data_IF_489703422399
#
_entry.id   IF_489703422399
#
_cell.length_a   1.000
_cell.length_b   1.000
_cell.length_c   1.000
_cell.angle_alpha   90.00
_cell.angle_beta   90.00
_cell.angle_gamma   90.00
#
_symmetry.space_group_name_H-M   'P 1'
#
loop_
_entity.id
_entity.type
_entity.pdbx_description
1 polymer ?
#
# COMPACT_ATOMS: atom_id res chain seq x y z
N UNK A 1 -16.03 -12.14 48.01
CA UNK A 1 -17.67 -12.16 48.07
C UNK A 1 -18.44 -11.63 47.89
N UNK A 2 -19.48 -12.40 46.82
CA UNK A 2 -20.00 -13.05 46.84
C UNK A 2 -21.19 -12.91 48.00
N UNK A 3 -22.55 -12.76 46.97
CA UNK A 3 -24.11 -13.40 47.44
C UNK A 3 -24.73 -12.22 46.83
N UNK A 4 -25.55 -13.48 45.33
CA UNK A 4 -26.53 -14.42 44.86
C UNK A 4 -27.70 -13.89 46.11
N UNK A 5 -28.83 -13.71 45.05
CA UNK A 5 -30.02 -14.46 45.07
C UNK A 5 -31.07 -14.96 43.59
N UNK A 6 -31.44 -15.16 43.04
CA UNK A 6 -32.48 -16.24 42.74
C UNK A 6 -33.76 -15.35 41.70
N UNK A 7 -34.35 -15.18 40.87
CA UNK A 7 -34.77 -16.35 40.04
C UNK A 7 -36.17 -16.58 39.81
N UNK A 8 -37.39 -16.50 38.96
CA UNK A 8 -38.42 -17.59 38.58
C UNK A 8 -38.42 -17.63 37.06
N UNK A 9 -39.28 -18.40 36.82
CA UNK A 9 -39.19 -18.94 35.60
C UNK A 9 -40.98 -19.16 34.78
N UNK A 10 -40.69 -19.57 34.07
CA UNK A 10 -42.06 -20.08 32.82
C UNK A 10 -42.98 -18.82 32.49
N UNK A 11 -43.24 -18.82 31.57
CA UNK A 11 -43.92 -19.78 29.97
C UNK A 11 -43.76 -19.34 28.62
N UNK A 12 -43.10 -20.69 27.78
CA UNK A 12 -43.46 -20.31 26.17
C UNK A 12 -45.11 -20.43 25.91
N UNK A 13 -45.59 -20.23 24.99
CA UNK A 13 -45.61 -20.98 24.00
C UNK A 13 -45.51 -20.60 22.17
N UNK A 14 -45.12 -21.94 21.68
CA UNK A 14 -44.92 -21.94 20.34
C UNK A 14 -46.05 -21.66 19.36
N UNK A 15 -46.07 -20.98 17.95
CA UNK A 15 -47.08 -21.10 17.32
C UNK A 15 -46.12 -20.52 15.50
N UNK A 16 -46.34 -21.65 14.93
CA UNK A 16 -45.79 -22.78 13.83
C UNK A 16 -45.68 -21.43 13.14
N UNK A 17 -44.73 -21.76 12.03
CA UNK A 17 -44.46 -20.70 10.60
C UNK A 17 -44.77 -22.27 9.18
N UNK A 18 -46.32 -21.80 8.97
CA UNK A 18 -46.18 -22.51 7.66
C UNK A 18 -45.87 -21.51 5.98
N UNK A 19 -44.77 -22.14 5.68
CA UNK A 19 -44.37 -22.03 4.36
C UNK A 19 -45.64 -21.69 3.15
N UNK A 20 -45.52 -20.78 2.19
CA UNK A 20 -45.85 -20.78 1.06
C UNK A 20 -45.28 -19.69 0.06
N UNK A 21 -44.99 -20.43 -1.16
CA UNK A 21 -43.93 -19.74 -2.19
C UNK A 21 -44.77 -18.09 -3.06
N UNK A 22 -43.81 -17.32 -3.18
CA UNK A 22 -44.64 -16.50 -4.22
C UNK A 22 -43.06 -16.96 -5.17
N UNK A 23 -43.61 -17.30 -6.14
CA UNK A 23 -43.22 -16.74 -7.77
C UNK A 23 -42.76 -15.68 -7.98
N UNK A 24 -41.26 -15.57 -8.43
CA UNK A 24 -41.30 -13.75 -8.97
C UNK A 24 -40.96 -14.55 -10.50
N UNK A 25 -41.90 -14.06 -11.35
CA UNK A 25 -42.20 -13.91 -12.62
C UNK A 25 -40.59 -13.45 -13.35
N UNK A 26 -39.93 -13.88 -13.94
CA UNK A 26 -38.47 -13.53 -14.87
C UNK A 26 -38.95 -12.25 -16.07
N UNK A 27 -38.89 -11.43 -15.45
CA UNK A 27 -38.99 -9.90 -16.60
C UNK A 27 -37.73 -9.66 -17.32
N UNK A 28 -36.88 -10.41 -18.36
CA UNK A 28 -36.16 -9.72 -18.87
C UNK A 28 -36.53 -8.38 -19.61
N UNK A 29 -35.68 -7.87 -19.11
CA UNK A 29 -35.36 -6.50 -19.58
C UNK A 29 -34.13 -6.31 -21.13
N UNK A 30 -34.52 -6.40 -21.87
CA UNK A 30 -33.74 -6.58 -23.32
C UNK A 30 -33.28 -4.89 -23.30
N UNK A 31 -31.39 -4.68 -22.56
CA UNK A 31 -31.06 -3.45 -23.13
C UNK A 31 -30.37 -4.10 -24.57
N UNK A 32 -31.20 -2.97 -25.84
CA UNK A 32 -30.35 -3.21 -26.69
C UNK A 32 -29.43 -1.94 -26.81
N UNK A 33 -28.03 -2.57 -26.64
CA UNK A 33 -26.53 -1.81 -27.07
C UNK A 33 -26.66 -1.21 -28.60
N UNK A 34 -26.88 0.45 -28.40
CA UNK A 34 -26.93 1.33 -29.38
C UNK A 34 -25.36 1.50 -29.66
N UNK A 35 -24.81 1.23 -30.71
CA UNK A 35 -23.23 1.71 -30.87
C UNK A 35 -23.10 2.96 -31.14
N UNK A 36 -22.68 3.77 -30.79
CA UNK A 36 -21.70 4.82 -31.06
C UNK A 36 -20.83 4.68 -32.04
N UNK A 37 -20.85 5.48 -32.89
CA UNK A 37 -19.78 5.58 -34.24
C UNK A 37 -19.07 6.60 -33.81
N UNK A 38 -18.22 6.66 -33.30
CA UNK A 38 -16.44 7.56 -33.20
C UNK A 38 -15.95 7.37 -34.68
N UNK A 39 -15.81 8.40 -35.41
CA UNK A 39 -14.43 8.58 -36.60
C UNK A 39 -13.52 9.64 -35.67
N UNK A 40 -12.78 9.14 -35.90
CA UNK A 40 -11.74 9.79 -35.16
C UNK A 40 -10.76 11.21 -36.25
N UNK A 41 -10.47 12.26 -35.89
CA UNK A 41 -9.94 13.20 -36.40
C UNK A 41 -8.23 12.50 -36.84
N UNK A 42 -8.23 12.49 -38.18
CA UNK A 42 -7.06 12.68 -39.30
C UNK A 42 -5.95 13.49 -38.21
N UNK A 43 -4.76 13.07 -37.94
CA UNK A 43 -3.50 13.63 -37.94
C UNK A 43 -2.72 13.04 -38.29
N UNK A 44 -1.72 12.88 -39.26
CA UNK A 44 -0.71 12.46 -39.89
C UNK A 44 0.61 12.38 -38.65
N UNK A 45 1.51 11.76 -38.58
CA UNK A 45 2.65 11.18 -38.77
C UNK A 45 2.87 9.86 -38.84
N UNK A 46 3.76 9.41 -39.94
CA UNK A 46 4.45 8.40 -40.32
C UNK A 46 5.17 7.67 -39.35
N UNK A 47 4.89 6.48 -39.37
CA UNK A 47 5.98 5.50 -38.55
C UNK A 47 7.01 5.02 -39.76
N UNK A 48 8.15 5.19 -39.18
CA UNK A 48 9.48 4.70 -39.58
C UNK A 48 9.48 3.36 -38.83
N UNK A 49 9.42 2.63 -39.85
CA UNK A 49 10.46 0.58 -38.91
C UNK A 49 11.55 1.14 -39.05
N UNK A 50 11.97 0.92 -37.79
CA UNK A 50 13.11 0.24 -37.44
C UNK A 50 13.80 -0.93 -37.45
N UNK A 51 14.33 -1.56 -37.29
CA UNK A 51 14.57 -3.20 -37.01
C UNK A 51 14.39 -3.60 -35.72
N UNK A 52 13.72 -4.50 -35.26
CA UNK A 52 13.99 -5.36 -34.44
C UNK A 52 15.22 -5.88 -33.79
N UNK A 53 16.21 -5.46 -33.21
CA UNK A 53 17.46 -6.34 -33.03
C UNK A 53 17.11 -6.34 -31.71
N UNK A 54 16.73 -7.95 -31.52
CA UNK A 54 17.08 -8.61 -30.02
C UNK A 54 18.43 -8.44 -29.27
N UNK A 55 18.34 -7.34 -28.98
CA UNK A 55 19.52 -6.74 -27.89
C UNK A 55 18.69 -7.85 -26.76
N UNK A 56 20.03 -9.04 -26.20
CA UNK A 56 20.00 -9.64 -24.56
C UNK A 56 19.46 -8.60 -23.89
N UNK A 57 18.13 -7.96 -23.18
CA UNK A 57 18.06 -6.96 -22.14
C UNK A 57 18.69 -7.44 -20.92
N UNK A 58 19.89 -7.74 -20.69
CA UNK A 58 20.49 -7.47 -19.36
C UNK A 58 19.39 -6.26 -18.85
N UNK A 59 19.15 -6.44 -17.61
CA UNK A 59 17.94 -5.54 -16.55
C UNK A 59 18.76 -4.65 -16.91
N UNK A 60 18.45 -3.20 -16.83
CA UNK A 60 19.00 -1.98 -16.40
C UNK A 60 18.56 -1.87 -14.94
N UNK A 61 19.77 -1.81 -14.26
CA UNK A 61 19.39 -1.33 -12.78
C UNK A 61 18.44 -0.14 -12.68
N UNK A 62 18.53 0.89 -13.55
CA UNK A 62 17.68 1.99 -13.92
C UNK A 62 16.10 1.41 -13.72
N UNK A 63 16.04 1.05 -14.91
CA UNK A 63 14.67 0.08 -15.52
C UNK A 63 13.94 -0.15 -14.49
N UNK A 64 14.71 -1.27 -13.96
CA UNK A 64 14.01 -2.08 -12.43
C UNK A 64 13.57 -1.25 -10.94
N UNK A 65 14.43 -0.42 -11.31
CA UNK A 65 14.26 0.93 -10.09
C UNK A 65 12.32 1.66 -11.05
N UNK A 66 12.88 2.04 -12.09
CA UNK A 66 11.21 2.81 -12.80
C UNK A 66 10.28 1.31 -12.53
N UNK A 67 10.25 0.33 -12.64
CA UNK A 67 8.93 -0.36 -12.18
C UNK A 67 8.76 -0.40 -11.16
N UNK A 68 9.58 -0.78 -10.29
CA UNK A 68 9.76 -0.74 -8.79
C UNK A 68 9.03 0.20 -7.84
N UNK A 69 9.43 1.58 -8.47
CA UNK A 69 8.54 2.55 -8.03
C UNK A 69 7.22 3.46 -8.61
N UNK A 70 7.13 2.20 -10.50
CA UNK A 70 5.67 2.48 -10.66
C UNK A 70 4.49 1.29 -10.10
N UNK A 71 5.07 0.02 -9.38
CA UNK A 71 4.16 -0.82 -8.55
C UNK A 71 4.34 -0.18 -7.41
N UNK A 72 4.99 0.83 -6.91
CA UNK A 72 5.01 0.71 -5.28
C UNK A 72 4.29 2.30 -5.33
N UNK A 73 3.02 2.25 -5.09
CA UNK A 73 2.27 3.66 -5.23
C UNK A 73 1.89 3.84 -3.56
N UNK A 74 2.01 2.96 -2.52
CA UNK A 74 2.56 3.25 -1.19
C UNK A 74 3.09 2.14 -0.53
N UNK A 75 3.40 2.52 0.76
CA UNK A 75 3.95 1.73 1.72
C UNK A 75 3.67 0.17 2.08
N UNK A 76 2.39 0.27 1.32
CA UNK A 76 1.96 -1.42 1.37
C UNK A 76 2.05 -2.27 0.63
N UNK A 77 2.37 -1.27 -0.79
CA UNK A 77 2.68 -2.10 -2.01
C UNK A 77 3.90 -1.91 -2.47
N UNK A 78 5.22 -1.44 -1.68
CA UNK A 78 6.58 -1.16 -2.04
C UNK A 78 6.76 -2.53 -1.12
N UNK A 79 6.28 -2.82 -0.07
CA UNK A 79 6.68 -3.97 0.84
C UNK A 79 6.17 -5.40 -0.04
N UNK A 80 4.81 -5.21 -0.87
CA UNK A 80 4.56 -6.87 -1.45
C UNK A 80 5.42 -6.80 -2.79
N UNK A 81 5.98 -5.55 -3.68
CA UNK A 81 6.72 -5.44 -4.49
C UNK A 81 8.62 -6.22 -4.19
N UNK A 82 8.63 -6.04 -2.66
CA UNK A 82 10.25 -6.37 -2.37
C UNK A 82 9.22 -7.75 -2.25
N UNK A 83 8.72 -8.09 -1.43
CA UNK A 83 8.23 -9.46 -0.80
C UNK A 83 8.43 -10.07 -1.91
N UNK A 84 7.74 -10.06 -3.55
CA UNK A 84 7.34 -10.24 -4.75
C UNK A 84 8.88 -10.49 -5.46
N UNK A 85 9.87 -9.52 -5.41
CA UNK A 85 11.15 -9.87 -5.87
C UNK A 85 12.08 -10.67 -4.88
N UNK A 86 11.84 -10.79 -4.13
CA UNK A 86 12.47 -11.52 -2.91
C UNK A 86 12.19 -13.13 -2.89
N UNK A 87 10.89 -13.17 -3.38
CA UNK A 87 10.25 -15.04 -2.87
C UNK A 87 11.05 -15.10 -4.95
N UNK A 88 10.66 -14.32 -5.77
CA UNK A 88 11.67 -14.37 -7.26
C UNK A 88 12.67 -15.13 -7.05
N UNK A 89 13.32 -13.98 -6.19
CA UNK A 89 15.37 -14.71 -5.84
C UNK A 89 15.43 -15.76 -4.87
N UNK A 90 14.09 -16.37 -4.62
CA UNK A 90 14.46 -17.82 -4.10
C UNK A 90 14.69 -17.13 -2.42
N UNK A 91 14.18 -16.41 -1.81
CA UNK A 91 14.41 -16.19 -0.47
C UNK A 91 12.77 -17.08 0.23
N UNK A 92 13.03 -17.20 1.26
CA UNK A 92 12.03 -18.33 2.27
C UNK A 92 11.01 -16.85 2.83
N UNK A 93 9.42 -17.03 2.79
CA UNK A 93 8.94 -16.07 3.25
C UNK A 93 8.44 -16.61 4.75
N UNK A 94 9.36 -16.04 6.18
CA UNK A 94 9.05 -16.53 7.32
C UNK A 94 7.69 -15.83 7.74
N UNK A 95 7.21 -16.73 8.65
CA UNK A 95 5.88 -16.31 9.79
C UNK A 95 5.87 -16.11 11.33
N UNK A 96 6.04 -14.74 11.62
CA UNK A 96 6.48 -13.98 12.68
C UNK A 96 6.05 -15.48 14.00
N UNK A 97 5.22 -15.57 13.88
CA UNK A 97 4.16 -16.31 15.37
C UNK A 97 5.27 -17.63 14.81
N UNK A 98 5.50 -18.25 13.79
CA UNK A 98 5.91 -19.69 14.28
C UNK A 98 7.36 -20.20 14.36
N UNK A 99 7.80 -20.74 15.15
CA UNK A 99 9.29 -21.36 15.10
C UNK A 99 10.13 -21.49 13.74
N UNK A 100 11.72 -20.89 13.70
CA UNK A 100 12.17 -20.38 12.31
C UNK A 100 13.01 -21.90 12.98
N UNK A 101 13.47 -22.45 11.06
CA UNK A 101 14.28 -23.52 10.61
C UNK A 101 15.16 -22.82 9.95
N UNK A 102 16.22 -21.86 10.89
CA UNK A 102 17.17 -21.44 9.60
C UNK A 102 18.77 -22.08 9.76
N UNK A 103 19.08 -22.05 8.59
CA UNK A 103 20.16 -22.82 8.32
C UNK A 103 21.09 -21.74 7.77
N UNK A 104 23.09 -22.22 7.90
CA UNK A 104 23.78 -21.46 7.15
C UNK A 104 24.15 -21.70 5.31
N UNK A 105 23.79 -20.15 4.70
CA UNK A 105 23.62 -20.69 3.41
C UNK A 105 22.24 -20.43 3.17
N UNK A 106 21.34 -20.28 3.94
CA UNK A 106 19.49 -19.88 4.22
C UNK A 106 19.40 -18.18 3.67
N UNK A 107 18.47 -18.03 2.71
CA UNK A 107 17.78 -16.78 2.79
C UNK A 107 16.36 -16.42 3.19
N UNK A 108 16.20 -16.05 3.84
CA UNK A 108 15.06 -15.70 4.77
C UNK A 108 14.13 -14.33 4.64
N UNK A 109 12.98 -13.91 4.62
CA UNK A 109 12.51 -12.69 5.12
C UNK A 109 11.38 -12.86 5.61
N UNK A 110 10.64 -11.53 6.29
CA UNK A 110 9.24 -11.43 6.87
C UNK A 110 8.73 -10.31 6.80
N UNK A 111 7.34 -10.28 6.95
CA UNK A 111 6.47 -8.94 7.02
C UNK A 111 5.84 -8.77 7.92
N UNK A 112 5.62 -7.61 8.53
CA UNK A 112 4.67 -7.01 9.32
C UNK A 112 3.79 -5.48 8.98
N UNK A 113 2.43 -5.93 9.87
CA UNK A 113 1.54 -5.08 9.29
C UNK A 113 1.31 -4.84 7.44
N UNK A 114 2.29 -5.61 6.69
CA UNK A 114 2.27 -6.03 4.99
C UNK A 114 2.95 -4.17 4.88
N UNK A 115 3.77 -3.55 5.84
CA UNK A 115 4.56 -2.39 5.42
C UNK A 115 5.36 -2.06 5.47
N UNK A 116 6.59 -3.14 6.53
CA UNK A 116 7.67 -3.42 6.93
C UNK A 116 8.28 -4.50 6.45
N UNK A 117 9.00 -4.57 6.08
CA UNK A 117 10.10 -5.51 5.54
C UNK A 117 11.41 -6.11 6.28
N UNK A 118 11.55 -7.00 6.81
CA UNK A 118 12.92 -7.50 7.45
C UNK A 118 13.46 -8.40 6.43
N UNK A 119 14.44 -8.93 5.84
CA UNK A 119 15.33 -9.94 5.19
C UNK A 119 16.41 -9.93 5.56
N UNK A 120 17.00 -11.20 5.21
CA UNK A 120 18.18 -11.79 5.79
C UNK A 120 18.85 -12.41 4.97
N UNK A 121 20.19 -12.93 4.57
CA UNK A 121 20.96 -14.06 4.22
C UNK A 121 21.81 -14.46 5.41
N UNK A 122 21.86 -15.84 5.52
CA UNK A 122 22.81 -16.31 6.63
C UNK A 122 24.36 -16.95 5.76
N UNK A 123 25.24 -16.34 5.89
CA UNK A 123 26.60 -16.67 5.47
C UNK A 123 26.98 -18.81 5.62
N UNK A 124 27.43 -18.55 5.47
CA UNK A 124 28.00 -20.68 5.02
C UNK A 124 28.95 -20.61 6.32
N UNK A 125 29.98 -20.03 6.59
CA UNK A 125 30.84 -19.52 7.28
C UNK A 125 30.25 -18.61 9.03
N UNK A 126 28.94 -18.63 8.68
CA UNK A 126 28.50 -18.28 10.25
C UNK A 126 28.20 -18.79 10.87
N UNK A 127 28.82 -18.25 12.62
CA UNK A 127 29.28 -18.82 13.67
C UNK A 127 28.34 -17.86 15.13
N UNK A 128 27.67 -18.68 15.90
CA UNK A 128 27.09 -17.24 16.65
C UNK A 128 27.81 -16.92 17.44
N UNK A 129 27.79 -15.59 17.33
CA UNK A 129 28.40 -14.57 17.76
C UNK A 129 29.01 -13.46 16.41
N UNK A 130 29.03 -13.84 15.74
CA UNK A 130 29.61 -12.97 14.47
C UNK A 130 28.30 -11.98 13.73
N UNK A 131 28.92 -10.96 13.62
CA UNK A 131 28.14 -9.69 12.99
C UNK A 131 26.84 -9.91 12.10
N UNK A 132 26.03 -8.83 11.91
CA UNK A 132 25.19 -8.90 10.90
C UNK A 132 25.52 -7.01 10.23
N UNK A 133 26.07 -7.24 8.83
CA UNK A 133 25.82 -6.02 7.85
C UNK A 133 24.45 -5.72 7.48
N UNK A 134 23.67 -4.89 7.78
CA UNK A 134 22.34 -4.44 8.10
C UNK A 134 21.95 -3.01 7.05
N UNK A 135 21.47 -2.67 5.96
CA UNK A 135 21.04 -1.45 6.06
C UNK A 135 20.20 -1.62 6.05
N UNK A 136 19.40 -0.56 6.71
CA UNK A 136 17.89 0.28 6.91
C UNK A 136 17.61 1.61 5.76
N UNK A 137 16.50 1.17 5.82
CA UNK A 137 15.56 2.30 4.59
C UNK A 137 13.68 2.20 5.28
N UNK A 138 13.38 3.16 4.58
CA UNK A 138 11.92 3.15 4.78
C UNK A 138 10.99 3.26 3.61
N UNK A 139 9.66 2.63 3.48
CA UNK A 139 8.67 2.05 2.32
C UNK A 139 7.72 3.42 2.68
N UNK A 140 7.52 4.45 3.57
CA UNK A 140 6.39 5.56 3.14
C UNK A 140 7.41 6.41 2.60
N UNK A 141 6.46 7.51 2.68
CA UNK A 141 6.76 8.73 1.59
C UNK A 141 5.58 9.71 2.27
N UNK A 142 5.61 11.04 2.40
CA UNK A 142 4.52 12.16 2.24
C UNK A 142 3.42 11.84 1.70
N UNK A 143 2.47 11.93 2.05
CA UNK A 143 1.09 11.61 1.36
C UNK A 143 0.35 12.74 1.88
N UNK A 144 -1.13 12.49 0.66
CA UNK A 144 -2.30 12.55 1.29
C UNK A 144 -3.56 11.51 2.25
N UNK A 145 -3.45 10.85 2.75
CA UNK A 145 -4.71 9.55 3.33
C UNK A 145 -5.66 10.20 3.96
N UNK A 146 -6.60 8.83 3.17
CA UNK A 146 -8.46 9.23 3.62
C UNK A 146 -8.74 9.07 4.93
N UNK A 147 -9.48 9.92 4.94
CA UNK A 147 -9.68 10.30 6.92
C UNK A 147 -10.66 8.99 6.68
N UNK A 148 -11.24 8.59 8.55
CA UNK A 148 -11.74 7.53 8.57
C UNK A 148 -13.26 8.15 7.87
N UNK A 149 -13.73 8.98 7.98
CA UNK A 149 -14.57 9.87 7.66
C UNK A 149 -14.19 10.93 6.49
N UNK A 150 -13.94 9.83 4.97
CA UNK A 150 -13.71 11.19 3.55
C UNK A 150 -14.42 11.28 3.10
N UNK A 151 -16.05 11.17 3.66
CA UNK A 151 -17.40 11.68 2.53
C UNK A 151 -17.74 12.81 2.92
N UNK A 152 -17.15 13.95 1.98
CA UNK A 152 -17.82 15.55 1.66
C UNK A 152 -18.40 16.23 0.95
N UNK A 153 -18.76 17.31 1.03
CA UNK A 153 -19.83 17.88 -0.07
C UNK A 153 -20.05 19.08 0.21
N UNK A 154 -19.20 19.93 -0.63
CA UNK A 154 -19.35 21.20 -1.21
C UNK A 154 -19.98 21.76 -2.41
N UNK A 155 -20.72 22.75 -2.71
CA UNK A 155 -21.01 23.33 -4.54
C UNK A 155 -21.31 22.64 -5.05
N UNK A 156 -22.34 21.49 -5.03
CA UNK A 156 -22.44 20.43 -5.91
C UNK A 156 -21.57 19.51 -6.11
N UNK A 157 -20.11 19.22 -5.48
CA UNK A 157 -19.02 18.92 -5.73
C UNK A 157 -19.25 17.57 -4.33
N UNK A 158 -19.19 16.01 -5.08
CA UNK A 158 -18.47 14.92 -4.21
C UNK A 158 -17.01 15.16 -3.78
N UNK A 159 -16.33 15.54 -2.80
CA UNK A 159 -15.12 15.70 -2.13
C UNK A 159 -14.72 14.59 -1.44
N UNK A 160 -13.47 14.46 -0.96
CA UNK A 160 -12.78 13.66 -0.11
C UNK A 160 -12.09 14.55 1.03
N UNK A 161 -12.62 13.91 1.87
CA UNK A 161 -11.70 14.79 3.32
C UNK A 161 -10.59 13.87 3.59
N UNK A 162 -9.08 14.40 3.30
CA UNK A 162 -7.79 13.69 3.64
C UNK A 162 -7.37 13.93 4.82
N UNK A 163 -6.44 13.48 5.06
CA UNK A 163 -5.26 13.93 6.41
C UNK A 163 -3.75 14.33 5.64
N UNK A 164 -3.12 14.96 5.93
CA UNK A 164 -1.75 14.99 5.71
C UNK A 164 -1.05 13.85 6.75
N UNK A 165 -0.24 13.60 5.89
CA UNK A 165 1.06 12.49 6.28
C UNK A 165 2.44 12.72 6.02
N UNK A 166 3.29 12.86 6.97
CA UNK A 166 4.76 13.26 6.74
C UNK A 166 5.00 14.95 6.58
N UNK A 167 5.73 15.60 6.14
CA UNK A 167 6.39 17.22 6.03
C UNK A 167 6.16 17.59 4.38
N UNK A 168 5.45 16.74 4.05
CA UNK A 168 4.81 16.63 2.27
C UNK A 168 5.24 18.31 2.04
N UNK A 169 5.60 18.45 0.83
CA UNK A 169 5.46 20.17 0.29
C UNK A 169 4.07 19.76 -0.72
N UNK A 170 3.12 20.11 0.26
CA UNK A 170 1.31 20.51 -0.27
C UNK A 170 0.75 20.46 -1.53
N UNK A 171 1.54 21.72 -1.63
CA UNK A 171 1.30 22.51 -2.87
C UNK A 171 1.76 22.19 -4.15
N UNK A 172 2.50 21.03 -4.49
CA UNK A 172 2.68 20.09 -5.23
C UNK A 172 1.87 19.49 -6.08
N UNK A 173 0.69 18.76 -4.70
CA UNK A 173 -0.59 17.92 -5.33
C UNK A 173 -1.27 18.77 -5.47
N UNK A 174 -1.15 19.76 -5.72
CA UNK A 174 -2.59 20.85 -6.73
C UNK A 174 -2.12 20.36 -7.72
N UNK A 175 -3.45 20.40 -8.36
CA UNK A 175 -3.39 20.37 -9.97
C UNK A 175 -2.19 19.03 -10.92
N UNK A 176 -2.44 17.96 -9.84
CA UNK A 176 -1.88 16.52 -10.36
C UNK A 176 -3.18 15.73 -10.71
N UNK A 177 -3.13 14.68 -11.73
CA UNK A 177 -4.22 13.48 -11.90
C UNK A 177 -3.73 12.83 -10.64
N UNK A 178 -4.74 12.90 -9.90
CA UNK A 178 -4.64 11.47 -8.32
C UNK A 178 -5.51 10.96 -8.47
N UNK A 179 -5.43 9.58 -7.71
CA UNK A 179 -5.64 8.67 -7.64
C UNK A 179 -5.85 8.26 -6.35
N UNK A 180 -6.27 6.60 -5.88
CA UNK A 180 -5.96 5.98 -4.69
C UNK A 180 -5.60 4.77 -4.96
N UNK A 181 -4.88 4.87 -3.79
CA UNK A 181 -4.26 3.22 -3.52
C UNK A 181 -3.69 2.84 -2.26
N UNK A 182 -4.26 1.76 -1.70
CA UNK A 182 -3.48 1.30 -0.41
C UNK A 182 -3.94 -0.22 -0.37
N UNK A 183 -4.63 -0.50 0.98
CA UNK A 183 -4.75 -1.43 1.52
C UNK A 183 -6.62 -1.75 2.28
N UNK A 184 -7.17 -2.48 1.38
CA UNK A 184 -8.61 -2.92 2.13
C UNK A 184 -8.61 -4.45 2.81
N UNK A 185 -9.59 -4.21 3.88
CA UNK A 185 -9.73 -5.29 4.87
C UNK A 185 -11.19 -5.40 4.34
N UNK A 186 -11.36 -6.97 3.48
CA UNK A 186 -12.66 -7.37 3.41
C UNK A 186 -12.85 -8.69 4.42
N UNK A 187 -14.56 -9.03 4.25
CA UNK A 187 -14.65 -10.11 4.55
C UNK A 187 -14.69 -11.31 3.70
N UNK A 188 -14.73 -12.40 4.06
CA UNK A 188 -14.76 -13.61 3.34
C UNK A 188 -15.47 -14.19 3.83
N UNK A 189 -15.48 -15.25 2.97
CA UNK A 189 -16.86 -16.19 2.86
C UNK A 189 -16.89 -16.78 3.63
N UNK A 190 -16.11 -17.27 4.38
CA UNK A 190 -15.98 -18.41 5.97
C UNK A 190 -15.89 -16.83 7.46
N UNK A 191 -16.04 -15.69 6.64
CA UNK A 191 -16.57 -15.01 8.07
C UNK A 191 -15.07 -14.13 8.45
N UNK A 192 -13.87 -14.61 8.18
CA UNK A 192 -12.66 -14.29 8.24
C UNK A 192 -12.38 -12.76 7.76
N UNK A 193 -11.64 -12.32 7.62
CA UNK A 193 -10.75 -11.16 7.65
C UNK A 193 -9.81 -11.02 6.67
N UNK A 194 -9.85 -10.80 5.44
CA UNK A 194 -8.85 -10.81 4.87
C UNK A 194 -7.93 -9.47 4.43
N UNK A 195 -6.80 -9.04 4.07
CA UNK A 195 -5.95 -7.40 3.42
C UNK A 195 -6.34 -7.53 2.35
N UNK A 196 -6.59 -7.04 1.47
CA UNK A 196 -6.50 -7.22 -0.45
C UNK A 196 -5.69 -5.08 -0.27
N UNK A 197 -4.61 -5.56 -1.52
CA UNK A 197 -4.42 -4.58 -1.88
C UNK A 197 -5.07 -3.98 -3.02
N UNK A 198 -5.67 -2.65 -3.51
CA UNK A 198 -6.16 -2.12 -4.44
C UNK A 198 -5.12 -0.66 -4.84
N UNK A 199 -5.28 -0.65 -5.88
CA UNK A 199 -4.54 0.33 -6.75
C UNK A 199 -5.47 0.62 -7.99
N UNK A 200 -6.09 2.14 -8.20
CA UNK A 200 -7.50 2.15 -8.80
C UNK A 200 -6.35 2.98 -10.34
N UNK A 201 -5.87 2.19 -11.27
CA UNK A 201 -5.39 3.04 -12.55
C UNK A 201 -5.83 3.29 -13.64
N UNK A 202 -6.64 4.60 -12.68
CA UNK A 202 -7.03 5.65 -13.45
C UNK A 202 -6.45 7.36 -12.93
N UNK A 203 -7.15 8.17 -13.37
CA UNK A 203 -6.97 9.91 -12.76
C UNK A 203 -8.46 9.87 -12.12
N UNK A 204 -8.44 9.61 -10.79
CA UNK A 204 -10.01 9.75 -9.92
C UNK A 204 -10.39 10.85 -9.77
N UNK A 205 -9.33 11.52 -8.88
CA UNK A 205 -9.27 12.91 -7.92
C UNK A 205 -8.48 14.39 -8.70
N UNK A 206 -8.49 14.92 -8.45
CA UNK A 206 -8.04 16.12 -8.21
C UNK A 206 -8.01 17.25 -7.14
N UNK A 207 -7.24 18.18 -6.91
CA UNK A 207 -7.00 19.56 -6.06
C UNK A 207 -6.98 20.60 -6.67
N UNK A 208 -7.57 21.23 -7.55
CA UNK A 208 -7.81 22.02 -8.22
C UNK A 208 -7.20 22.93 -7.42
N UNK A 209 -6.33 24.61 -7.95
CA UNK A 209 -6.13 25.96 -7.16
C UNK A 209 -6.89 26.71 -8.21
N UNK A 210 -7.41 27.66 -7.06
CA UNK A 210 -8.01 28.89 -7.41
C UNK A 210 -7.43 29.81 -8.40
N UNK A 211 -7.71 30.14 -9.61
CA UNK A 211 -7.59 30.70 -10.59
C UNK A 211 -6.67 32.31 -9.97
N UNK A 212 -6.04 32.48 -10.35
CA UNK A 212 -5.14 33.90 -10.36
C UNK A 212 -6.21 35.09 -10.55
N UNK A 213 -7.03 35.08 -10.98
CA UNK A 213 -7.96 36.47 -10.91
C UNK A 213 -8.48 36.44 -9.32
N UNK A 214 -8.86 35.78 -9.14
CA UNK A 214 -9.29 36.09 -7.85
C UNK A 214 -8.77 35.86 -6.24
N UNK A 215 -7.41 35.50 -6.82
CA UNK A 215 -6.13 35.80 -5.85
C UNK A 215 -4.57 36.39 -6.12
N UNK A 216 -5.08 37.81 -6.48
CA UNK A 216 -3.94 38.86 -7.21
C UNK A 216 -2.89 38.60 -6.80
N UNK A 217 -2.48 38.19 -5.22
CA UNK A 217 -1.20 38.32 -4.90
C UNK A 217 -0.66 37.22 -4.62
N UNK A 218 -0.75 35.98 -5.14
CA UNK A 218 -0.57 34.75 -5.12
C UNK A 218 0.87 34.57 -5.20
N UNK A 219 1.50 35.04 -6.46
CA UNK A 219 2.75 35.36 -6.80
C UNK A 219 3.82 36.12 -6.06
N UNK A 220 3.46 37.14 -5.28
CA UNK A 220 4.15 37.93 -4.00
C UNK A 220 4.13 37.03 -2.96
N UNK A 221 3.21 36.92 -2.30
CA UNK A 221 2.77 36.81 -0.93
C UNK A 221 3.04 35.19 -0.66
N UNK A 222 3.08 34.13 -2.06
CA UNK A 222 3.32 33.23 -1.76
C UNK A 222 2.27 32.15 -1.48
N UNK A 223 2.06 31.18 -2.38
CA UNK A 223 0.44 30.11 -2.42
C UNK A 223 1.12 29.45 -0.79
N UNK A 224 0.02 29.93 -0.37
CA UNK A 224 -0.23 29.09 1.02
C UNK A 224 -1.45 28.71 1.20
N UNK A 225 -1.67 27.53 0.82
CA UNK A 225 -3.40 26.96 0.84
C UNK A 225 -3.27 26.53 2.45
N UNK A 226 -4.75 26.55 2.84
CA UNK A 226 -4.71 26.22 4.00
C UNK A 226 -5.44 24.31 3.90
N UNK A 227 -4.51 23.22 4.71
CA UNK A 227 -4.51 22.08 4.37
C UNK A 227 -6.17 21.52 4.68
N UNK A 228 -6.49 21.98 5.63
CA UNK A 228 -7.67 21.13 6.22
C UNK A 228 -9.04 21.86 4.62
N UNK A 229 -9.32 22.73 4.44
CA UNK A 229 -9.83 23.66 3.74
C UNK A 229 -9.61 23.58 2.33
N UNK A 230 -8.70 23.75 1.72
CA UNK A 230 -8.46 24.09 0.37
C UNK A 230 -7.29 23.36 -0.13
N UNK A 231 -7.16 21.86 0.89
CA UNK A 231 -6.35 20.91 -0.07
C UNK A 231 -7.20 19.53 0.18
N UNK A 232 -8.24 19.43 -0.53
CA UNK A 232 -9.46 18.72 -0.30
C UNK A 232 -9.55 17.99 -1.73
N UNK A 233 -9.77 17.10 -1.68
CA UNK A 233 -9.46 16.16 -3.52
C UNK A 233 -11.17 16.35 -4.37
N UNK A 234 -11.79 16.75 -5.13
CA UNK A 234 -12.77 16.33 -6.10
C UNK A 234 -12.73 14.85 -6.34
N UNK A 235 -14.15 14.46 -6.88
CA UNK A 235 -14.51 13.22 -6.82
C UNK A 235 -15.27 12.89 -7.96
N UNK A 236 -16.16 13.74 -7.98
CA UNK A 236 -17.27 13.83 -8.85
C UNK A 236 -18.33 15.17 -8.52
N UNK A 237 -19.11 15.49 -9.48
CA UNK A 237 -20.38 16.25 -9.19
C UNK A 237 -21.30 15.32 -8.33
N UNK A 238 -22.17 16.35 -8.03
CA UNK A 238 -23.72 15.52 -7.34
C UNK A 238 -24.55 15.36 -8.81
N UNK A 239 -24.70 14.04 -9.11
CA UNK A 239 -25.98 14.41 -10.53
C UNK A 239 -26.89 15.32 -9.58
N UNK A 240 -27.58 16.19 -10.88
CA UNK A 240 -28.94 16.70 -10.51
C UNK A 240 -29.67 15.84 -10.57
N UNK A 241 -30.85 16.03 -9.44
CA UNK A 241 -31.68 15.90 -8.87
C UNK A 241 -33.13 15.26 -10.13
N UNK A 242 -32.83 14.98 -10.96
CA UNK A 242 -33.75 14.98 -12.45
C UNK A 242 -35.00 14.04 -12.24
N UNK A 243 -35.66 14.05 -10.54
CA UNK A 243 -36.67 13.24 -10.42
C UNK A 243 -37.38 13.78 -9.16
N UNK A 244 -38.76 13.97 -8.94
CA UNK A 244 -39.37 14.43 -7.60
C UNK A 244 -39.32 13.36 -6.60
N UNK A 245 -38.54 14.11 -5.26
CA UNK A 245 -38.41 13.29 -4.30
C UNK A 245 -39.58 12.68 -4.04
N UNK A 246 -39.74 11.40 -4.09
CA UNK A 246 -40.86 10.42 -3.55
C UNK A 246 -40.26 10.76 -1.90
N UNK A 247 -41.08 11.60 -0.58
CA UNK A 247 -40.97 11.63 0.14
C UNK A 247 -41.28 10.28 1.38
N UNK A 248 -40.33 9.34 1.16
CA UNK A 248 -40.61 8.63 2.32
C UNK A 248 -39.44 8.92 3.30
N UNK A 249 -40.30 9.66 4.38
CA UNK A 249 -39.30 9.83 5.69
C UNK A 249 -39.42 8.98 6.17
N UNK A 250 -37.64 8.50 5.86
CA UNK A 250 -37.38 7.48 6.87
C UNK A 250 -35.63 7.67 7.82
N UNK A 251 -36.11 7.31 8.29
CA UNK A 251 -35.15 7.47 9.78
C UNK A 251 -33.78 8.12 9.44
N UNK A 252 -33.47 8.52 10.54
CA UNK A 252 -31.65 9.62 10.76
C UNK A 252 -30.43 8.10 10.61
N UNK A 253 -30.46 7.72 9.54
CA UNK A 253 -29.19 6.42 8.75
C UNK A 253 -28.16 7.79 9.44
N UNK A 254 -26.89 6.93 10.13
CA UNK A 254 -25.67 8.00 10.01
C UNK A 254 -25.17 8.14 8.40
N UNK A 255 -24.77 8.88 9.18
CA UNK A 255 -23.84 9.81 7.49
C UNK A 255 -22.92 8.78 7.53
N UNK A 256 -23.31 8.10 6.07
CA UNK A 256 -22.34 7.05 5.18
C UNK A 256 -20.38 7.96 5.61
N UNK A 257 -19.23 6.80 6.11
CA UNK A 257 -17.88 7.25 6.39
C UNK A 257 -17.01 7.52 4.75
N UNK A 258 -17.85 6.91 4.76
CA UNK A 258 -17.48 7.07 2.70
C UNK A 258 -18.36 7.64 1.77
N UNK A 259 -17.73 7.93 0.46
CA UNK A 259 -19.22 8.03 -0.79
C UNK A 259 -19.45 6.94 -1.05
N UNK A 260 -20.74 6.28 -1.61
CA UNK A 260 -21.12 5.17 -2.07
C UNK A 260 -20.23 4.91 -3.43
N UNK A 261 -20.26 5.89 -4.64
CA UNK A 261 -19.08 5.58 -5.18
C UNK A 261 -17.80 5.37 -5.82
N UNK A 262 -17.13 5.83 -4.16
CA UNK A 262 -15.92 5.49 -3.81
C UNK A 262 -16.07 4.20 -3.52
N UNK A 263 -16.81 3.53 -2.71
CA UNK A 263 -16.84 2.17 -2.35
C UNK A 263 -17.18 1.29 -3.64
N UNK A 264 -18.12 1.69 -4.26
CA UNK A 264 -18.53 0.66 -5.70
C UNK A 264 -17.47 0.86 -6.40
N UNK A 265 -16.49 2.13 -6.83
CA UNK A 265 -15.30 1.71 -7.49
C UNK A 265 -14.29 0.74 -6.64
N UNK A 266 -14.03 0.68 -5.53
CA UNK A 266 -12.82 -0.09 -4.80
C UNK A 266 -13.54 -1.72 -4.64
N UNK A 267 -14.73 -1.75 -4.95
CA UNK A 267 -15.69 -3.03 -5.12
C UNK A 267 -15.36 -3.45 -6.41
N UNK A 268 -15.69 -3.16 -7.67
CA UNK A 268 -15.64 -3.28 -8.44
C UNK A 268 -13.95 -3.64 -9.01
N UNK A 269 -12.71 -2.75 -8.34
CA UNK A 269 -11.37 -3.23 -8.59
C UNK A 269 -10.89 -4.69 -7.88
N UNK A 270 -11.71 -4.77 -6.66
CA UNK A 270 -11.11 -5.94 -5.69
C UNK A 270 -11.80 -6.58 -6.37
N UNK A 271 -13.22 -6.91 -6.66
CA UNK A 271 -14.40 -7.98 -7.53
C UNK A 271 -14.67 -8.35 -6.07
N UNK A 272 -15.64 -8.23 -5.62
CA UNK A 272 -16.15 -8.43 -4.00
C UNK A 272 -16.95 -7.32 -4.08
N UNK A 273 -18.13 -7.83 -3.16
CA UNK A 273 -19.35 -7.25 -2.97
C UNK A 273 -19.16 -5.58 -1.94
N UNK A 274 -19.61 -4.24 -1.81
CA UNK A 274 -19.46 -3.65 -1.56
C UNK A 274 -19.42 -3.41 -0.02
N UNK A 275 -20.50 -4.44 0.55
CA UNK A 275 -20.72 -5.02 2.11
C UNK A 275 -19.68 -5.78 2.59
N UNK A 276 -18.83 -6.55 1.64
CA UNK A 276 -17.61 -7.36 2.18
C UNK A 276 -16.68 -6.06 2.34
N UNK A 277 -16.72 -5.06 2.04
CA UNK A 277 -15.82 -4.01 2.78
C UNK A 277 -15.60 -3.36 3.79
N UNK A 278 -15.17 -3.55 4.79
CA UNK A 278 -15.41 -3.75 6.61
C UNK A 278 -14.32 -2.42 6.90
N UNK A 279 -12.82 -2.02 6.17
CA UNK A 279 -12.49 -0.89 6.51
C UNK A 279 -11.21 -0.40 5.17
N UNK A 280 -10.92 0.63 5.16
CA UNK A 280 -9.79 0.89 4.34
C UNK A 280 -8.58 1.87 4.55
N UNK A 281 -7.36 2.01 4.26
CA UNK A 281 -6.48 2.70 4.65
C UNK A 281 -5.45 2.78 2.96
N UNK A 282 -6.41 4.22 2.70
CA UNK A 282 -5.79 4.35 0.99
C UNK A 282 -4.78 5.56 0.97
N UNK A 283 -3.88 5.47 0.11
CA UNK A 283 -3.39 6.87 0.12
C UNK A 283 -3.93 7.69 -1.27
N UNK A 284 -4.09 9.14 -1.36
CA UNK A 284 -3.97 9.51 -2.47
C UNK A 284 -2.46 9.60 -3.50
N UNK A 285 -2.27 9.73 -4.78
CA UNK A 285 -1.26 9.12 -5.29
C UNK A 285 -1.34 9.79 -6.84
N UNK A 286 -0.37 10.22 -6.90
CA UNK A 286 -0.46 10.95 -8.54
C UNK A 286 -0.52 9.74 -9.35
N UNK A 287 -1.12 9.81 -10.87
CA UNK A 287 -0.98 8.56 -11.67
C UNK A 287 0.00 9.03 -12.70
N UNK A 288 0.90 9.82 -12.61
CA UNK A 288 2.01 10.42 -13.45
C UNK A 288 3.16 8.95 -13.34
N UNK A 289 3.19 8.34 -14.32
CA UNK A 289 4.30 7.40 -14.26
C UNK A 289 6.05 7.65 -13.96
N UNK A 290 6.52 7.37 -12.81
CA UNK A 290 7.97 7.07 -12.80
C UNK A 290 8.62 6.75 -14.38
N UNK A 291 9.47 7.93 -14.57
CA UNK A 291 10.26 8.08 -15.54
C UNK A 291 11.47 8.10 -16.60
N UNK A 292 12.46 8.17 -17.29
CA UNK A 292 13.53 9.00 -17.50
C UNK A 292 13.31 10.27 -18.29
N UNK A 293 14.63 11.37 -17.82
CA UNK A 293 14.08 12.59 -18.50
C UNK A 293 15.33 13.06 -18.38
N UNK A 294 15.57 15.08 -18.74
CA UNK A 294 16.57 15.47 -19.28
C UNK A 294 17.11 15.30 -20.86
N UNK A 295 17.54 15.97 -21.40
CA UNK A 295 18.19 16.14 -23.03
C UNK A 295 18.86 14.55 -23.30
N UNK A 296 19.50 13.72 -22.58
CA UNK A 296 20.18 13.16 -22.12
C UNK A 296 19.27 11.59 -21.69
N UNK A 297 18.28 11.89 -21.30
CA UNK A 297 17.75 10.28 -20.47
C UNK A 297 18.41 9.97 -19.35
N UNK A 298 19.22 11.51 -18.44
CA UNK A 298 19.95 11.29 -16.98
C UNK A 298 19.37 11.55 -15.98
N UNK A 299 18.04 11.78 -15.81
CA UNK A 299 17.44 12.33 -14.65
C UNK A 299 16.56 11.12 -14.45
N UNK A 300 15.98 10.39 -13.15
CA UNK A 300 14.69 10.31 -13.09
C UNK A 300 13.86 10.87 -12.23
N UNK A 301 12.79 11.00 -13.00
CA UNK A 301 11.12 11.40 -12.80
C UNK A 301 10.26 11.08 -12.08
N UNK A 302 10.42 10.71 -10.70
CA UNK A 302 9.60 10.12 -9.63
C UNK A 302 8.99 11.28 -8.64
N UNK A 303 7.36 10.56 -8.25
CA UNK A 303 7.12 10.73 -6.75
C UNK A 303 7.55 9.43 -5.94
N UNK A 304 7.88 9.69 -4.74
CA UNK A 304 8.30 8.66 -3.82
C UNK A 304 9.77 8.10 -3.58
N UNK A 305 10.57 9.09 -4.41
CA UNK A 305 12.02 8.49 -4.60
C UNK A 305 12.53 8.23 -2.82
N UNK A 306 12.31 9.47 -2.62
CA UNK A 306 12.34 9.58 -1.08
C UNK A 306 11.43 8.15 -0.28
N UNK A 307 11.66 7.08 0.29
CA UNK A 307 12.91 6.77 0.32
C UNK A 307 12.76 5.18 -0.63
N UNK A 308 12.16 5.40 -1.71
CA UNK A 308 11.90 4.21 -2.39
C UNK A 308 12.95 3.80 -3.48
N UNK A 309 14.11 4.86 -3.54
CA UNK A 309 15.28 4.46 -4.16
C UNK A 309 16.32 3.70 -3.37
N UNK A 310 16.60 4.43 -1.97
CA UNK A 310 17.45 3.29 -1.08
C UNK A 310 16.45 1.92 -0.46
N UNK A 311 15.29 2.06 -0.25
CA UNK A 311 14.47 0.78 -0.19
C UNK A 311 15.39 0.11 -1.23
N UNK A 312 15.02 0.08 -3.02
CA UNK A 312 15.19 -0.74 -4.14
C UNK A 312 16.58 -0.61 -3.83
N UNK A 313 17.65 -0.01 -3.68
CA UNK A 313 18.86 -0.17 -3.54
C UNK A 313 19.04 -1.33 -2.41
N UNK A 314 19.19 -1.24 -1.57
CA UNK A 314 18.96 -2.21 -0.51
C UNK A 314 18.48 -3.42 -0.77
N UNK A 315 17.77 -3.49 -1.53
CA UNK A 315 16.63 -4.81 -1.46
C UNK A 315 17.72 -5.53 -2.92
N UNK A 316 18.17 -4.90 -3.81
CA UNK A 316 18.52 -4.84 -5.24
C UNK A 316 20.15 -5.78 -4.75
N UNK A 317 20.68 -5.31 -3.84
CA UNK A 317 21.89 -5.30 -3.25
C UNK A 317 22.37 -6.57 -2.11
N UNK A 318 21.36 -6.64 -1.49
CA UNK A 318 20.96 -7.80 -0.78
C UNK A 318 20.71 -9.14 -1.71
N UNK A 319 19.57 -8.58 -2.77
CA UNK A 319 19.43 -10.26 -3.95
C UNK A 319 20.54 -10.42 -4.59
N UNK A 320 21.43 -9.52 -5.59
CA UNK A 320 22.92 -9.27 -6.06
C UNK A 320 23.90 -10.46 -5.20
N UNK A 321 24.02 -9.60 -4.19
CA UNK A 321 24.68 -10.57 -3.44
C UNK A 321 24.65 -11.46 -3.56
N UNK A 322 23.74 -11.99 -3.18
CA UNK A 322 23.27 -13.64 -2.89
C UNK A 322 22.62 -14.15 -4.13
N UNK A 323 22.92 -14.17 -5.46
CA UNK A 323 22.17 -14.72 -6.95
C UNK A 323 22.70 -16.23 -6.75
N UNK A 324 24.29 -16.31 -5.98
CA UNK A 324 24.69 -18.13 -6.48
C UNK A 324 24.65 -18.31 -4.92
N UNK A 325 24.99 -19.58 -4.69
CA UNK A 325 25.00 -20.77 -3.51
C UNK A 325 26.93 -19.72 -3.73
N UNK A 326 27.67 -19.82 -3.91
CA UNK A 326 29.15 -19.45 -3.80
C UNK A 326 29.41 -17.84 -3.49
N UNK A 327 28.43 -17.21 -3.44
CA UNK A 327 28.62 -15.67 -3.06
C UNK A 327 28.18 -15.60 -1.11
N UNK A 328 27.86 -16.63 -0.49
CA UNK A 328 27.64 -16.70 1.11
C UNK A 328 28.44 -18.35 1.31
N UNK A 329 29.12 -18.69 0.42
CA UNK A 329 29.96 -20.03 0.83
C UNK A 329 31.16 -19.32 1.86
N UNK A 330 32.12 -18.09 1.38
CA UNK A 330 32.93 -17.49 2.54
C UNK A 330 32.37 -16.38 3.24
N UNK A 331 31.10 -16.40 4.11
CA UNK A 331 30.18 -15.08 4.30
C UNK A 331 30.17 -15.80 5.72
N UNK A 332 30.83 -15.16 6.42
CA UNK A 332 30.91 -15.23 7.84
C UNK A 332 30.17 -14.38 8.82
N UNK A 333 29.21 -13.23 8.06
CA UNK A 333 28.40 -12.49 8.84
C UNK A 333 27.05 -12.80 8.32
N UNK A 334 25.92 -12.04 8.29
CA UNK A 334 24.36 -12.30 8.04
C UNK A 334 24.05 -11.02 7.53
N UNK A 335 23.72 -11.13 6.33
CA UNK A 335 23.46 -9.81 5.52
C UNK A 335 22.19 -9.30 5.32
N UNK A 336 21.77 -8.37 5.85
CA UNK A 336 20.49 -7.83 6.21
C UNK A 336 19.72 -6.70 5.13
N UNK A 337 18.54 -6.34 5.24
CA UNK A 337 18.11 -5.51 5.27
C UNK A 337 16.65 -5.03 5.96
N UNK A 338 16.15 -4.13 6.71
CA UNK A 338 14.99 -3.69 7.53
C UNK A 338 14.16 -2.20 6.32
N UNK A 339 13.43 -2.22 5.74
CA UNK A 339 12.70 -1.62 5.34
C UNK A 339 11.69 -1.27 6.42
N UNK A 340 11.25 0.21 6.88
CA UNK A 340 10.34 0.48 7.80
C UNK A 340 9.68 1.09 6.97
N UNK A 341 8.23 1.40 7.56
CA UNK A 341 7.26 2.58 7.39
C UNK A 341 7.19 3.06 8.66
N UNK A 342 6.61 4.67 8.78
CA UNK A 342 6.48 5.78 9.50
C UNK A 342 7.54 6.30 9.86
N UNK A 343 8.51 6.25 9.01
CA UNK A 343 9.82 7.02 9.33
C UNK A 343 9.26 8.76 9.21
N UNK A 344 8.65 8.88 8.19
CA UNK A 344 8.17 10.95 8.24
C UNK A 344 7.07 11.28 8.93
N UNK A 345 6.86 9.92 10.16
CA UNK A 345 5.99 10.70 11.15
C UNK A 345 6.70 10.08 12.80
N UNK A 346 8.18 9.98 12.45
CA UNK A 346 9.01 9.66 13.74
C UNK A 346 9.43 8.08 13.90
N UNK A 347 8.97 7.42 13.20
CA UNK A 347 9.64 5.92 13.58
C UNK A 347 8.40 5.38 15.11
N UNK A 348 7.97 6.11 15.77
CA UNK A 348 7.55 5.31 16.85
C UNK A 348 6.15 4.33 16.38
N UNK A 349 6.33 3.79 15.87
CA UNK A 349 5.28 2.43 15.80
C UNK A 349 5.69 1.64 15.38
N UNK A 350 4.42 0.33 15.96
CA UNK A 350 5.32 -1.44 15.85
C UNK A 350 5.70 -2.04 14.25
N UNK A 351 5.61 -1.04 13.00
CA UNK A 351 6.49 -1.40 12.07
C UNK A 351 7.58 -0.17 11.30
N UNK A 352 7.53 0.72 12.49
CA UNK A 352 8.52 1.82 12.32
C UNK A 352 10.23 1.13 13.05
N UNK A 353 11.04 2.45 12.49
CA UNK A 353 12.58 1.88 13.13
C UNK A 353 12.44 2.50 14.55
N UNK A 354 11.88 2.57 15.63
CA UNK A 354 11.70 3.26 16.98
C UNK A 354 11.04 1.71 17.62
N UNK A 355 10.57 0.60 16.81
CA UNK A 355 9.75 -0.95 17.06
C UNK A 355 11.05 -1.31 17.25
N UNK A 356 11.31 -2.61 18.42
CA UNK A 356 12.15 -3.33 18.56
C UNK A 356 12.42 -4.61 17.70
N UNK A 357 11.58 -4.42 16.41
CA UNK A 357 11.36 -4.93 15.46
C UNK A 357 12.85 -6.05 14.71
N UNK A 358 13.62 -5.55 14.56
CA UNK A 358 15.02 -5.51 13.93
C UNK A 358 15.98 -6.35 15.03
N UNK A 359 16.29 -5.41 16.28
CA UNK A 359 16.73 -6.29 17.20
C UNK A 359 16.14 -7.64 17.72
N UNK A 360 14.94 -7.76 17.86
CA UNK A 360 14.10 -9.15 17.85
C UNK A 360 14.76 -10.38 16.99
N UNK A 361 14.12 -9.70 15.51
CA UNK A 361 14.75 -10.32 14.51
C UNK A 361 15.46 -10.98 14.39
N UNK A 362 17.19 -10.20 14.74
CA UNK A 362 18.66 -10.07 15.38
C UNK A 362 18.56 -11.19 16.09
N UNK A 363 18.11 -11.14 17.69
CA UNK A 363 18.28 -12.42 18.43
C UNK A 363 17.47 -13.55 18.22
N UNK A 364 16.59 -13.37 17.40
CA UNK A 364 15.69 -14.78 16.85
C UNK A 364 16.91 -15.65 16.09
N UNK A 365 17.43 -14.91 14.95
CA UNK A 365 17.98 -15.36 14.17
C UNK A 365 19.05 -16.02 14.61
N UNK A 366 20.14 -15.33 15.84
CA UNK A 366 21.43 -15.95 16.49
C UNK A 366 20.88 -16.66 17.36
N UNK A 367 19.50 -17.16 18.04
CA UNK A 367 19.33 -18.30 18.81
C UNK A 367 18.73 -19.60 17.83
N UNK A 368 17.89 -19.37 17.09
CA UNK A 368 17.92 -20.09 16.19
C UNK A 368 18.81 -21.46 15.26
N UNK A 369 20.09 -20.48 15.10
CA UNK A 369 20.85 -20.69 14.84
C UNK A 369 22.22 -21.39 15.97
N UNK A 370 21.75 -21.18 17.15
CA UNK A 370 22.07 -22.02 18.07
C UNK A 370 22.26 -23.13 18.22
N UNK A 371 23.18 -24.12 18.41
CA UNK A 371 23.00 -25.41 17.76
C UNK A 371 22.67 -26.35 19.43
N UNK A 372 22.99 -26.00 20.69
CA UNK A 372 23.11 -26.16 21.79
C UNK A 372 23.94 -25.12 22.98
N UNK A 373 24.58 -24.22 22.60
CA UNK A 373 25.52 -23.74 23.89
C UNK A 373 25.47 -22.22 22.92
N UNK A 374 24.99 -21.17 23.08
CA UNK A 374 25.21 -19.52 22.87
C UNK A 374 26.44 -19.01 24.30
N UNK A 375 27.90 -19.08 23.88
CA UNK A 375 28.66 -18.55 24.78
C UNK A 375 28.51 -17.73 25.15
N UNK A 376 28.76 -17.10 26.43
CA UNK A 376 28.12 -15.92 27.43
C UNK A 376 27.75 -14.70 26.57
N UNK A 377 26.77 -14.22 26.63
CA UNK A 377 26.39 -12.71 25.56
C UNK A 377 26.63 -12.76 23.99
N UNK A 378 26.66 -13.58 23.68
CA UNK A 378 26.35 -14.26 21.75
C UNK A 378 26.43 -12.92 21.44
N UNK A 379 24.79 -12.43 21.20
CA UNK A 379 23.90 -11.23 20.77
C UNK A 379 24.52 -10.10 20.92
N UNK A 380 25.27 -10.00 22.38
CA UNK A 380 26.21 -8.59 21.83
C UNK A 380 27.05 -8.60 21.84
N UNK A 381 27.74 -10.16 21.72
CA UNK A 381 28.99 -9.76 20.89
C UNK A 381 29.03 -9.80 19.10
N UNK A 382 27.61 -10.21 18.97
CA UNK A 382 27.33 -10.44 17.52
C UNK A 382 26.91 -8.91 17.26
N UNK A 383 26.75 -7.99 17.97
CA UNK A 383 26.07 -6.31 17.86
C UNK A 383 27.48 -5.86 17.37
N UNK A 384 28.27 -6.06 18.44
CA UNK A 384 30.11 -5.23 18.27
C UNK A 384 30.20 -5.53 17.26
N UNK A 385 30.10 -6.75 16.40
CA UNK A 385 30.73 -6.80 15.07
C UNK A 385 30.29 -6.72 14.25
N UNK A 386 29.00 -6.01 14.37
CA UNK A 386 27.48 -5.34 13.50
C UNK A 386 27.99 -3.86 13.17
N UNK A 387 27.49 -3.77 11.80
CA UNK A 387 27.27 -2.64 11.26
C UNK A 387 26.10 -1.87 10.57
N UNK A 388 25.70 -0.94 10.68
CA UNK A 388 24.22 -0.43 10.01
C UNK A 388 24.78 0.88 9.17
#
# INVERSE_FOLDING_TARGET
MATISRAQLLHHPSAYFSRLPHSHSSFSINFRRRKFSVTPPLLCSSSSSSSSSSASTNPSIVGDLLNYLNESWTQFHATAEAKRQLIAAGFHLLNENDEWDLRPGGRYFFTRNMSCLVAFAVGEKYIVGNGFHVIAAHTDSPCLKLKPKSASSKSNYLMLNVQTYGGGLWHTWFDRDLSVAGRVIVRASDGSFLHKLVKVKRPLLRVPTLAIHLNRTVNTDGFKPNLETQLVPLLATKPEEAFPESKEKSSSSPKAAHHPLLMQILSDELGCDVDDIVNIELNICDTQPSCLGGANNEFIFSGRLDNLASSYCALRALVDSCGSPADLSSEHAIRMIALFDNEEVGSDSYQGAGAPTMFQAMRRIAGSLANSYAGESAFDRAIRQSFL
#
